data_IF_720546619176
#
_entry.id   IF_720546619176
#
_cell.length_a   1.000
_cell.length_b   1.000
_cell.length_c   1.000
_cell.angle_alpha   90.00
_cell.angle_beta   90.00
_cell.angle_gamma   90.00
#
_symmetry.space_group_name_H-M   'P 1'
#
loop_
_entity.id
_entity.type
_entity.pdbx_description
1 polymer ?
#
# COMPACT_ATOMS: atom_id res chain seq x y z
N UNK A 1 16.23 -19.73 11.99
CA UNK A 1 14.94 -19.35 11.53
C UNK A 1 15.45 -19.36 10.29
N UNK A 2 14.47 -20.09 8.89
CA UNK A 2 14.71 -19.80 7.86
C UNK A 2 14.07 -18.36 6.80
N UNK A 3 14.33 -17.78 6.58
CA UNK A 3 14.16 -16.52 5.76
C UNK A 3 12.79 -17.45 4.97
N UNK A 4 11.60 -16.65 5.35
CA UNK A 4 10.63 -17.41 4.23
C UNK A 4 10.67 -16.11 2.97
N UNK A 5 11.44 -16.53 2.08
CA UNK A 5 11.28 -15.52 0.91
C UNK A 5 10.37 -15.42 0.32
N UNK A 6 9.08 -16.23 0.37
CA UNK A 6 7.48 -16.27 -0.45
C UNK A 6 7.02 -15.08 0.74
N UNK A 7 6.81 -14.98 2.15
CA UNK A 7 6.84 -13.83 2.92
C UNK A 7 7.34 -12.48 2.46
N UNK A 8 8.41 -12.51 1.82
CA UNK A 8 9.68 -10.72 2.00
C UNK A 8 8.62 -10.67 0.70
N UNK A 9 8.85 -11.77 -0.51
CA UNK A 9 8.37 -11.02 -1.53
C UNK A 9 6.96 -10.68 -1.57
N UNK A 10 6.26 -11.02 -0.70
CA UNK A 10 4.38 -10.96 -0.92
C UNK A 10 3.97 -9.24 0.45
N UNK A 11 5.48 -9.35 1.12
CA UNK A 11 5.23 -8.28 1.69
C UNK A 11 5.61 -6.74 0.80
N UNK A 12 6.39 -7.03 0.07
CA UNK A 12 7.03 -6.23 -0.83
C UNK A 12 5.76 -5.68 -2.12
N UNK A 13 5.31 -6.60 -2.39
CA UNK A 13 3.76 -6.03 -3.59
C UNK A 13 3.33 -5.49 -2.95
N UNK A 14 2.57 -6.55 -1.72
CA UNK A 14 1.59 -5.87 -0.70
C UNK A 14 1.83 -4.26 -0.47
N UNK A 15 3.22 -4.12 0.53
CA UNK A 15 2.97 -2.60 0.24
C UNK A 15 3.48 -1.66 -0.99
N UNK A 16 3.74 -2.39 -2.40
CA UNK A 16 3.62 -1.12 -3.22
C UNK A 16 2.12 -1.08 -3.57
N UNK A 17 1.34 -2.25 -3.41
CA UNK A 17 -0.32 -2.19 -3.60
C UNK A 17 -0.71 -0.66 -2.83
N UNK A 18 -0.45 -1.09 -1.30
CA UNK A 18 -0.96 0.28 -0.36
C UNK A 18 -0.07 1.82 -0.77
N UNK A 19 1.08 1.61 -1.29
CA UNK A 19 1.45 2.73 -1.35
C UNK A 19 0.91 3.46 -2.81
N UNK A 20 0.72 2.64 -3.66
CA UNK A 20 0.15 3.18 -4.96
C UNK A 20 -1.53 3.98 -4.85
N UNK A 21 -2.17 3.02 -4.11
CA UNK A 21 -3.17 3.27 -3.57
C UNK A 21 -3.18 4.76 -2.44
N UNK A 22 -2.51 4.98 -1.31
CA UNK A 22 -1.88 5.74 -0.48
C UNK A 22 -1.85 7.47 -1.51
N UNK A 23 -1.01 6.86 -2.68
CA UNK A 23 -0.63 8.19 -3.53
C UNK A 23 -2.05 8.98 -4.30
N UNK A 24 -2.39 7.92 -5.06
CA UNK A 24 -4.20 7.84 -5.30
C UNK A 24 -4.91 9.14 -4.62
N UNK A 25 -5.13 8.47 -2.92
CA UNK A 25 -5.65 9.51 -1.73
C UNK A 25 -4.85 10.97 -1.63
N UNK A 26 -3.55 10.62 -1.37
CA UNK A 26 -2.78 12.20 -1.42
C UNK A 26 -2.73 12.94 -2.48
N UNK A 27 -2.96 12.57 -3.45
CA UNK A 27 -2.88 13.25 -4.83
C UNK A 27 -4.38 13.89 -5.42
N UNK A 28 -5.62 13.00 -4.57
CA UNK A 28 -6.52 13.93 -4.69
C UNK A 28 -7.61 14.23 -3.64
N UNK A 29 -6.93 14.15 -2.65
CA UNK A 29 -7.54 14.28 -1.05
C UNK A 29 -6.80 15.27 -0.04
N UNK A 30 -5.25 14.92 -0.67
CA UNK A 30 -4.07 14.95 0.29
C UNK A 30 -4.34 16.70 1.22
N UNK A 31 -4.97 17.59 0.50
CA UNK A 31 -5.56 19.45 0.88
C UNK A 31 -6.47 19.28 1.93
N UNK A 32 -7.33 18.18 1.81
CA UNK A 32 -8.51 18.27 2.78
C UNK A 32 -8.39 18.41 4.05
N UNK A 33 -9.52 18.65 5.00
CA UNK A 33 -8.98 18.95 6.56
C UNK A 33 -9.91 17.30 7.05
N UNK A 34 -9.33 16.54 8.04
CA UNK A 34 -10.05 15.55 8.36
C UNK A 34 -10.98 16.09 9.26
N UNK A 35 -11.67 17.13 9.44
CA UNK A 35 -12.42 17.93 9.56
C UNK A 35 -13.81 18.07 8.54
N UNK A 36 -13.68 17.89 7.16
CA UNK A 36 -14.84 17.50 6.36
C UNK A 36 -15.40 16.23 6.56
N UNK A 37 -16.80 16.27 6.87
CA UNK A 37 -17.78 15.93 6.93
C UNK A 37 -18.10 14.92 6.68
N UNK A 38 -17.59 15.01 4.69
CA UNK A 38 -17.98 13.97 3.71
C UNK A 38 -16.88 12.97 3.93
N UNK A 39 -15.68 12.44 4.90
CA UNK A 39 -15.26 11.55 5.45
C UNK A 39 -16.15 10.48 6.78
N UNK A 40 -15.90 9.28 6.32
CA UNK A 40 -16.34 8.13 7.54
C UNK A 40 -15.22 9.10 9.00
N UNK A 41 -15.64 9.31 9.57
CA UNK A 41 -15.39 9.54 10.84
C UNK A 41 -14.61 8.64 11.64
N UNK A 42 -15.36 7.49 11.59
CA UNK A 42 -14.65 6.14 12.39
C UNK A 42 -13.10 6.01 11.78
N UNK A 43 -13.32 5.85 10.31
CA UNK A 43 -12.03 5.69 9.44
C UNK A 43 -10.82 6.55 10.04
N UNK A 44 -11.14 7.93 9.81
CA UNK A 44 -9.91 9.15 10.72
C UNK A 44 -9.60 8.64 11.66
N UNK A 45 -10.82 8.59 12.65
CA UNK A 45 -10.50 8.20 14.12
C UNK A 45 -9.31 7.19 14.01
N UNK A 46 -9.74 5.44 13.57
CA UNK A 46 -8.60 4.57 13.95
C UNK A 46 -7.22 4.99 13.09
N UNK A 47 -7.40 6.05 12.21
CA UNK A 47 -5.98 6.59 11.72
C UNK A 47 -5.14 7.56 12.74
N UNK A 48 -5.70 8.38 13.55
CA UNK A 48 -5.73 9.07 14.28
C UNK A 48 -5.07 8.34 15.21
N UNK A 49 -5.65 7.44 15.77
CA UNK A 49 -5.42 6.65 17.18
C UNK A 49 -3.94 6.20 16.43
N UNK A 50 -4.10 5.58 16.00
CA UNK A 50 -2.18 4.61 14.99
C UNK A 50 -1.70 5.65 15.25
N UNK A 51 -1.92 7.30 14.31
CA UNK A 51 -0.73 7.82 14.26
C UNK A 51 -0.17 8.60 15.88
N UNK A 52 -1.57 8.73 16.60
CA UNK A 52 -1.00 9.16 18.39
C UNK A 52 0.09 8.14 18.79
N UNK A 53 -0.31 6.80 18.87
CA UNK A 53 0.40 5.61 19.16
C UNK A 53 2.41 5.86 18.77
N UNK A 54 2.50 6.14 17.20
CA UNK A 54 3.27 6.11 16.79
C UNK A 54 4.62 7.81 17.37
N UNK A 55 3.25 8.48 17.30
CA UNK A 55 3.67 9.75 17.87
C UNK A 55 3.34 10.33 19.67
N UNK A 56 4.68 9.81 20.08
CA UNK A 56 4.89 10.28 21.57
C UNK A 56 5.88 11.71 21.15
N UNK A 57 5.95 12.08 20.12
CA UNK A 57 6.94 12.85 19.53
C UNK A 57 6.40 14.13 18.80
N UNK A 58 4.99 14.67 19.50
CA UNK A 58 4.90 15.56 18.77
C UNK A 58 4.20 16.30 16.78
N UNK A 59 4.03 14.84 15.99
CA UNK A 59 3.45 15.66 15.21
C UNK A 59 2.09 15.66 15.13
N UNK A 60 1.38 16.88 15.23
CA UNK A 60 0.37 17.63 14.91
C UNK A 60 -0.08 18.10 13.79
N UNK A 61 -1.05 17.16 13.20
CA UNK A 61 -1.38 17.52 11.71
C UNK A 61 -3.25 16.98 11.33
N UNK A 62 -3.94 17.81 11.26
CA UNK A 62 -5.10 17.34 10.69
C UNK A 62 -5.45 17.47 9.70
N UNK A 63 -3.89 17.19 8.80
CA UNK A 63 -4.91 16.96 7.11
C UNK A 63 -4.77 15.59 6.97
N UNK A 64 -5.95 15.17 6.00
CA UNK A 64 -5.66 13.62 5.13
C UNK A 64 -4.67 13.46 4.80
N UNK A 65 -3.41 13.99 4.36
CA UNK A 65 -2.31 13.20 3.44
C UNK A 65 -1.42 12.91 4.66
N UNK A 66 -1.63 13.41 6.05
CA UNK A 66 -0.54 12.93 6.93
C UNK A 66 -1.09 11.37 7.81
N UNK A 67 -3.03 11.33 7.92
CA UNK A 67 -3.33 10.12 7.99
C UNK A 67 -3.17 8.93 6.80
N UNK A 68 -3.35 9.45 5.91
CA UNK A 68 -2.66 8.44 5.08
C UNK A 68 -1.97 6.86 5.00
N UNK A 69 -0.95 7.68 5.85
CA UNK A 69 0.16 6.51 6.20
C UNK A 69 -0.39 5.53 6.88
N UNK A 70 -1.07 5.81 7.83
CA UNK A 70 -2.00 5.09 9.28
C UNK A 70 -3.55 4.61 8.76
N UNK A 71 -3.72 4.65 7.46
CA UNK A 71 -4.75 3.71 6.99
C UNK A 71 -4.14 2.62 6.53
N UNK A 72 -5.24 1.09 6.76
CA UNK A 72 -4.58 0.09 5.80
C UNK A 72 -5.43 -0.35 4.36
N UNK A 73 -5.00 -1.28 4.51
CA UNK A 73 -5.28 -1.78 3.07
C UNK A 73 -7.16 -1.33 2.91
N UNK A 74 -7.53 -2.68 3.66
CA UNK A 74 -9.25 -1.85 3.55
C UNK A 74 -10.00 -0.63 4.08
N UNK A 75 -9.42 0.14 4.49
CA UNK A 75 -9.60 0.93 5.11
C UNK A 75 -9.08 2.04 3.41
N UNK A 76 -8.22 1.93 2.67
CA UNK A 76 -7.93 2.59 1.83
C UNK A 76 -9.36 2.62 0.63
N UNK A 77 -8.98 1.50 0.25
CA UNK A 77 -10.11 0.92 -1.23
C UNK A 77 -11.48 1.27 -0.72
N UNK A 78 -11.95 1.36 0.35
CA UNK A 78 -13.17 1.29 0.64
C UNK A 78 -13.52 2.95 0.85
N UNK A 79 -12.49 3.84 1.12
CA UNK A 79 -12.61 5.11 1.01
C UNK A 79 -12.38 5.98 -0.28
N UNK A 80 -12.16 5.38 -1.45
CA UNK A 80 -11.91 5.63 -2.66
C UNK A 80 -13.79 4.96 -3.37
N UNK A 81 -13.72 3.85 -2.55
CA UNK A 81 -15.35 3.61 -3.43
C UNK A 81 -16.44 4.30 -2.91
N UNK A 82 -16.60 4.54 -1.81
CA UNK A 82 -17.65 5.90 -0.58
C UNK A 82 -17.34 6.67 -1.31
N UNK A 83 -16.53 6.95 -1.96
CA UNK A 83 -16.40 8.85 -2.39
C UNK A 83 -15.65 8.67 -3.88
N UNK A 84 -16.65 8.43 -4.85
CA UNK A 84 -16.36 8.18 -6.34
C UNK A 84 -16.18 9.31 -6.84
N UNK A 85 -16.86 10.41 -6.30
CA UNK A 85 -17.14 12.16 -6.96
C UNK A 85 -15.96 12.55 -6.70
N UNK A 86 -14.73 12.11 -6.07
CA UNK A 86 -13.81 12.65 -5.21
C UNK A 86 -12.53 12.41 -5.94
N UNK A 87 -12.70 11.11 -7.08
CA UNK A 87 -11.46 11.18 -7.90
C UNK A 87 -12.00 10.96 -9.26
N UNK A 88 -10.53 10.87 -10.08
CA UNK A 88 -10.98 10.77 -11.79
C UNK A 88 -12.38 9.16 -11.71
N UNK A 89 -12.99 9.52 -13.16
CA UNK A 89 -13.75 8.44 -13.37
C UNK A 89 -12.82 7.19 -13.21
N UNK A 90 -12.01 7.40 -13.78
CA UNK A 90 -10.87 5.95 -14.65
C UNK A 90 -10.56 5.50 -13.37
N UNK A 91 -9.82 6.33 -12.53
CA UNK A 91 -9.55 5.35 -11.06
C UNK A 91 -10.98 4.97 -9.99
N UNK A 92 -11.94 5.37 -10.18
CA UNK A 92 -13.05 4.98 -9.22
C UNK A 92 -13.74 3.67 -9.92
N UNK A 93 -13.65 3.39 -11.26
CA UNK A 93 -13.94 2.50 -12.14
C UNK A 93 -12.89 1.35 -12.01
N UNK A 94 -11.38 1.49 -11.87
CA UNK A 94 -10.65 0.89 -11.67
C UNK A 94 -10.32 0.54 -10.50
N UNK A 95 -10.93 0.72 -9.17
CA UNK A 95 -10.85 0.36 -7.84
C UNK A 95 -12.23 -0.20 -7.57
N UNK A 96 -13.35 0.18 -8.20
CA UNK A 96 -14.72 -0.59 -7.71
C UNK A 96 -14.45 -2.06 -8.56
N UNK A 97 -13.88 -2.01 -9.76
CA UNK A 97 -13.59 -3.17 -10.88
C UNK A 97 -12.76 -4.33 -10.03
N UNK A 98 -12.16 -3.91 -9.08
CA UNK A 98 -11.11 -4.79 -8.48
C UNK A 98 -11.24 -4.81 -6.73
N UNK A 99 -12.38 -4.30 -6.60
CA UNK A 99 -12.89 -4.83 -5.12
C UNK A 99 -12.65 -6.04 -4.46
N UNK A 100 -13.27 -7.20 -4.83
CA UNK A 100 -12.66 -8.47 -4.72
C UNK A 100 -11.77 -8.66 -4.68
N UNK A 101 -10.88 -8.74 -5.59
CA UNK A 101 -9.81 -8.97 -5.33
C UNK A 101 -8.83 -8.01 -4.19
N UNK A 102 -8.68 -6.81 -4.56
CA UNK A 102 -8.61 -6.03 -2.80
C UNK A 102 -9.16 -6.93 -1.55
N UNK A 103 -9.75 -7.26 -1.41
CA UNK A 103 -10.55 -7.88 -0.25
C UNK A 103 -9.78 -8.98 -0.06
N UNK A 104 -9.66 -9.81 -1.06
CA UNK A 104 -9.08 -11.50 -0.90
C UNK A 104 -7.62 -10.93 -0.32
N UNK A 105 -7.02 -10.00 -0.20
CA UNK A 105 -5.53 -9.31 -0.40
C UNK A 105 -6.09 -8.85 1.25
N UNK A 106 -6.30 -8.64 1.86
CA UNK A 106 -6.74 -7.64 3.40
C UNK A 106 -6.40 -9.20 4.07
N UNK A 107 -6.68 -10.46 3.70
CA UNK A 107 -6.80 -11.50 5.03
C UNK A 107 -5.33 -11.95 4.38
N UNK A 108 -4.27 -12.27 3.67
CA UNK A 108 -2.79 -12.51 3.08
C UNK A 108 -2.20 -11.04 3.76
N UNK A 109 -2.18 -9.64 3.75
CA UNK A 109 -1.65 -8.86 4.32
C UNK A 109 -1.12 -8.77 5.42
N UNK A 110 -2.69 -9.41 6.39
CA UNK A 110 -2.87 -9.82 7.76
C UNK A 110 -1.72 -10.51 7.96
N UNK A 111 -1.71 -11.77 7.26
CA UNK A 111 -0.80 -12.97 7.91
C UNK A 111 0.68 -12.65 7.75
N UNK A 112 0.77 -11.55 6.87
CA UNK A 112 2.32 -11.06 6.58
C UNK A 112 2.61 -10.53 7.58
N UNK A 113 1.74 -9.33 7.70
CA UNK A 113 2.40 -7.99 8.91
C UNK A 113 2.28 -8.78 9.98
N UNK A 114 1.60 -9.54 10.42
CA UNK A 114 1.52 -10.03 11.60
C UNK A 114 2.34 -11.70 11.91
N UNK A 115 3.50 -12.07 10.97
CA UNK A 115 3.77 -13.02 10.87
C UNK A 115 3.16 -14.15 11.27
N UNK A 116 1.95 -14.23 10.22
CA UNK A 116 1.40 -15.55 10.82
C UNK A 116 1.61 -16.55 9.39
N UNK A 117 1.00 -18.20 10.08
CA UNK A 117 0.84 -18.69 8.50
C UNK A 117 0.61 -18.35 7.43
N UNK A 118 1.66 -18.95 6.28
CA UNK A 118 0.93 -18.17 5.26
C UNK A 118 0.33 -19.36 4.52
N UNK A 119 -1.05 -19.32 3.44
CA UNK A 119 -1.84 -20.23 2.80
C UNK A 119 -0.64 -20.56 1.43
N UNK A 120 -1.10 -21.46 1.07
CA UNK A 120 -0.38 -21.73 -0.17
C UNK A 120 -0.48 -21.20 -1.55
N UNK A 121 -1.27 -20.63 -1.71
CA UNK A 121 -2.20 -19.80 -2.66
C UNK A 121 -2.15 -17.94 -2.32
N UNK A 122 -1.38 -17.64 -1.08
CA UNK A 122 -0.74 -16.53 -0.32
C UNK A 122 0.00 -15.70 -1.74
N UNK A 123 0.78 -16.48 -2.11
CA UNK A 123 1.83 -16.23 -3.35
C UNK A 123 1.70 -16.03 -4.68
N UNK A 124 0.82 -16.95 -5.21
CA UNK A 124 -0.21 -17.17 -6.58
C UNK A 124 -1.09 -15.88 -6.72
N UNK A 125 -1.97 -15.80 -5.80
CA UNK A 125 -2.86 -14.54 -5.63
C UNK A 125 -2.40 -13.08 -5.71
N UNK A 126 -1.28 -13.06 -4.96
CA UNK A 126 -0.99 -11.47 -5.41
C UNK A 126 0.03 -11.23 -5.99
N UNK A 127 0.81 -12.30 -6.67
CA UNK A 127 1.62 -12.70 -8.39
C UNK A 127 0.30 -11.70 -9.41
N UNK A 128 -0.66 -13.13 -9.01
CA UNK A 128 -1.20 -12.73 -10.21
C UNK A 128 -2.11 -11.89 -10.77
N UNK A 129 -2.20 -10.80 -9.15
CA UNK A 129 -3.42 -9.48 -9.31
C UNK A 129 -1.92 -8.51 -9.43
N UNK A 130 -1.01 -8.20 -9.44
CA UNK A 130 0.00 -7.19 -9.13
C UNK A 130 -0.07 -7.46 -10.82
N UNK A 131 0.08 -8.44 -11.80
CA UNK A 131 0.43 -8.71 -12.95
C UNK A 131 -0.67 -8.22 -13.83
N UNK A 132 -2.47 -8.57 -13.55
CA UNK A 132 -2.94 -7.12 -13.71
C UNK A 132 -3.58 -5.99 -13.69
N UNK A 133 -2.91 -5.58 -12.37
CA UNK A 133 -2.56 -3.98 -12.07
C UNK A 133 -1.72 -3.38 -13.31
N UNK A 134 -0.80 -4.11 -13.41
CA UNK A 134 0.64 -3.19 -14.40
C UNK A 134 0.07 -3.51 -15.81
N UNK A 135 -0.96 -4.78 -16.10
CA UNK A 135 -1.48 -4.52 -17.37
C UNK A 135 -2.32 -3.95 -17.75
N UNK A 136 -3.36 -3.50 -16.64
CA UNK A 136 -4.54 -2.59 -17.14
C UNK A 136 -4.18 -1.11 -16.75
N UNK A 137 -3.32 -0.67 -16.04
CA UNK A 137 -2.58 0.92 -16.05
C UNK A 137 -1.42 1.10 -15.49
N UNK A 138 -0.15 0.67 -16.30
CA UNK A 138 0.89 0.51 -15.21
C UNK A 138 1.42 1.99 -14.70
N UNK A 139 0.54 3.07 -15.15
CA UNK A 139 0.96 4.66 -14.68
C UNK A 139 -0.07 4.95 -13.70
N UNK A 140 -0.62 3.88 -13.21
CA UNK A 140 -1.56 4.46 -11.94
C UNK A 140 -0.75 3.54 -10.71
N UNK A 141 0.03 2.21 -11.28
CA UNK A 141 0.31 1.39 -10.30
C UNK A 141 1.84 1.49 -10.81
N UNK A 142 2.41 2.62 -10.23
CA UNK A 142 3.94 2.84 -10.29
C UNK A 142 4.80 2.34 -9.54
N UNK A 143 4.32 2.14 -8.49
CA UNK A 143 5.10 0.83 -7.34
C UNK A 143 5.29 -0.52 -7.52
N UNK A 144 3.79 -0.65 -8.01
CA UNK A 144 3.65 -1.95 -7.98
C UNK A 144 4.37 -3.13 -9.18
N UNK A 145 4.55 -2.07 -10.46
CA UNK A 145 5.16 -2.23 -11.70
C UNK A 145 6.70 -1.84 -11.15
N UNK A 146 7.31 -0.90 -10.30
CA UNK A 146 8.88 -1.25 -10.49
C UNK A 146 8.81 -2.45 -9.54
N UNK A 147 8.48 -2.61 -8.38
CA UNK A 147 8.70 -3.75 -7.76
C UNK A 147 8.56 -4.87 -8.27
N UNK A 148 7.62 -5.40 -9.39
CA UNK A 148 7.80 -6.89 -9.85
C UNK A 148 8.46 -6.55 -11.07
N UNK A 149 9.21 -5.67 -11.37
CA UNK A 149 10.18 -5.25 -12.65
C UNK A 149 11.35 -5.95 -11.63
N UNK A 150 11.61 -5.30 -10.31
CA UNK A 150 12.78 -5.80 -9.94
C UNK A 150 12.71 -7.07 -9.29
N UNK A 151 12.28 -7.34 -8.46
CA UNK A 151 11.93 -8.87 -8.48
C UNK A 151 11.84 -10.17 -9.47
N UNK A 152 11.38 -9.73 -10.80
CA UNK A 152 12.17 -10.21 -11.94
C UNK A 152 13.18 -10.18 -12.41
N UNK A 153 13.93 -9.03 -12.24
CA UNK A 153 15.61 -8.73 -12.53
C UNK A 153 16.30 -9.48 -11.58
N UNK A 154 16.11 -9.82 -9.89
CA UNK A 154 16.98 -9.91 -8.94
C UNK A 154 15.85 -10.36 -7.72
N UNK A 155 15.63 -11.69 -7.69
CA UNK A 155 14.67 -11.86 -6.56
C UNK A 155 15.06 -11.48 -5.06
N UNK A 156 16.36 -11.66 -4.98
CA UNK A 156 17.35 -11.31 -4.13
C UNK A 156 16.82 -9.34 -3.43
N UNK A 157 16.67 -9.08 -4.18
CA UNK A 157 16.15 -7.44 -3.69
C UNK A 157 15.07 -7.47 -2.92
N UNK A 158 14.55 -8.11 -2.21
CA UNK A 158 13.83 -8.09 -1.26
C UNK A 158 14.65 -8.72 0.23
N UNK A 159 15.95 -8.63 0.15
CA UNK A 159 16.97 -8.95 1.22
C UNK A 159 17.66 -7.59 1.41
N UNK A 160 17.81 -6.61 0.53
CA UNK A 160 18.10 -5.34 0.33
C UNK A 160 19.51 -5.69 -0.11
N UNK A 161 19.72 -7.01 -0.50
CA UNK A 161 20.98 -6.94 -0.93
C UNK A 161 21.74 -6.55 -1.94
N UNK A 162 20.62 -6.65 -2.61
CA UNK A 162 21.21 -5.96 -4.68
C UNK A 162 21.07 -4.60 -4.56
N UNK A 163 20.67 -3.40 -3.60
CA UNK A 163 21.08 -2.13 -3.25
C UNK A 163 22.65 -1.87 -3.34
N UNK A 164 22.66 -1.30 -4.77
CA UNK A 164 24.34 -0.81 -4.94
C UNK A 164 24.91 0.29 -3.18
N UNK A 165 25.73 0.18 -2.61
CA UNK A 165 26.23 0.83 -1.74
C UNK A 165 27.00 1.80 -2.36
N UNK A 166 26.49 2.68 -3.52
CA UNK A 166 26.51 4.30 -3.67
C UNK A 166 26.94 4.92 -2.64
N UNK A 167 27.79 5.31 -2.07
CA UNK A 167 27.81 6.60 -1.28
C UNK A 167 29.18 5.90 0.11
N UNK A 168 29.44 5.33 -0.05
CA UNK A 168 30.56 4.63 1.38
C UNK A 168 31.74 4.77 0.80
N UNK A 169 32.41 5.12 -0.34
CA UNK A 169 34.14 4.98 -0.95
C UNK A 169 34.23 6.40 -0.73
N UNK A 170 33.83 7.66 -0.46
CA UNK A 170 34.83 9.23 -0.25
C UNK A 170 34.65 9.79 1.04
N UNK A 171 35.76 8.81 2.22
CA UNK A 171 36.26 9.71 2.68
C UNK A 171 37.36 8.82 3.18
N UNK A 172 38.65 8.56 2.93
CA UNK A 172 39.97 7.98 3.30
C UNK A 172 40.93 9.30 2.76
#
# INVERSE_FOLDING_TARGET
>A
MAYNLSRMTIYAMVSAIEEDLREIIRSHLGSKSTSDKSFDQALLDRAKIRLEKDNSYGYDSDTLASLVDYFDLGDIYQLINSHPDKFPKTISDEIKLRTKSLQALVPVRNRVMHIRPLNFNDLPLVTDFCEELIYSSPSTWINVTNTVSHLKADPSFVLGLSIPREGLNNEA
#
